data_IF_835671607743
#
_entry.id   IF_835671607743
#
_cell.length_a   1.000
_cell.length_b   1.000
_cell.length_c   1.000
_cell.angle_alpha   90.00
_cell.angle_beta   90.00
_cell.angle_gamma   90.00
#
_symmetry.space_group_name_H-M   'P 1'
#
loop_
_entity.id
_entity.type
_entity.pdbx_description
1 polymer ?
#
# COMPACT_ATOMS: atom_id res chain seq x y z
N UNK A 1 -42.54 22.89 -10.00
CA UNK A 1 -42.49 23.28 -8.21
C UNK A 1 -42.14 24.66 -8.57
N UNK A 2 -43.12 25.45 -8.49
CA UNK A 2 -42.88 26.91 -8.32
C UNK A 2 -42.80 27.38 -7.05
N UNK A 3 -41.59 28.02 -6.78
CA UNK A 3 -41.12 28.57 -5.56
C UNK A 3 -42.09 29.90 -5.66
N UNK A 4 -42.93 29.94 -5.00
CA UNK A 4 -43.91 31.57 -4.26
C UNK A 4 -43.14 32.40 -3.93
N UNK A 5 -42.77 33.41 -4.56
CA UNK A 5 -41.99 34.36 -3.84
C UNK A 5 -43.02 35.20 -2.46
N UNK A 6 -43.07 34.65 -1.62
CA UNK A 6 -43.36 35.95 0.03
C UNK A 6 -43.03 37.39 -0.65
N UNK A 7 -43.62 38.11 -1.11
CA UNK A 7 -43.72 39.57 -0.74
C UNK A 7 -43.69 40.26 0.64
N UNK A 8 -42.52 40.26 1.45
CA UNK A 8 -42.56 41.13 2.74
C UNK A 8 -43.55 42.23 2.13
N UNK A 9 -44.67 42.64 2.68
CA UNK A 9 -45.27 43.74 2.96
C UNK A 9 -44.44 44.58 3.86
N UNK A 10 -44.04 45.75 3.75
CA UNK A 10 -42.94 46.74 4.51
C UNK A 10 -44.06 47.55 5.14
N UNK A 11 -45.53 47.72 5.14
CA UNK A 11 -46.43 48.66 5.06
C UNK A 11 -47.38 48.53 6.37
N UNK A 12 -47.96 49.38 6.71
CA UNK A 12 -48.96 49.11 8.59
C UNK A 12 -49.82 48.21 7.63
N UNK A 13 -50.20 47.56 8.06
CA UNK A 13 -51.72 47.07 7.83
C UNK A 13 -52.71 48.22 7.86
N UNK A 14 -53.47 48.56 6.69
CA UNK A 14 -54.57 49.19 5.87
C UNK A 14 -54.38 50.86 6.03
N UNK A 15 -52.84 51.13 5.77
CA UNK A 15 -52.49 52.47 5.18
C UNK A 15 -51.02 51.67 4.77
N UNK A 16 -51.03 53.16 3.64
CA UNK A 16 -49.42 53.38 2.93
C UNK A 16 -48.39 53.66 3.65
N UNK A 17 -48.62 53.99 5.00
CA UNK A 17 -47.44 54.26 5.50
C UNK A 17 -46.27 53.22 5.97
N UNK A 18 -44.87 53.49 5.83
CA UNK A 18 -44.18 52.47 5.96
C UNK A 18 -43.90 52.17 7.71
N UNK A 19 -43.96 50.51 7.67
CA UNK A 19 -43.57 50.21 9.35
C UNK A 19 -42.24 50.49 9.87
N UNK A 20 -42.97 51.41 10.96
CA UNK A 20 -41.81 51.96 11.86
C UNK A 20 -41.13 50.77 11.93
N UNK A 21 -39.92 50.04 11.35
CA UNK A 21 -38.68 48.73 12.19
C UNK A 21 -38.20 49.17 13.48
N UNK A 22 -38.70 48.67 14.47
CA UNK A 22 -38.42 48.94 15.72
C UNK A 22 -37.47 47.40 15.70
N UNK A 23 -36.39 47.72 16.46
CA UNK A 23 -34.87 46.91 16.69
C UNK A 23 -35.21 47.39 18.52
N UNK A 24 -35.63 46.24 19.56
CA UNK A 24 -35.41 46.63 20.45
C UNK A 24 -34.10 46.57 21.22
N UNK A 25 -33.40 46.43 20.59
CA UNK A 25 -32.02 46.65 21.03
C UNK A 25 -30.68 47.76 19.89
N UNK A 26 -31.16 48.68 19.70
CA UNK A 26 -30.89 49.69 19.01
C UNK A 26 -31.43 51.27 20.55
N UNK A 27 -32.64 51.53 20.70
CA UNK A 27 -33.16 51.82 21.81
C UNK A 27 -33.03 51.67 23.34
N UNK A 28 -32.50 50.39 23.46
CA UNK A 28 -32.15 49.77 25.19
C UNK A 28 -30.67 49.32 25.18
N UNK A 29 -29.66 50.51 25.68
CA UNK A 29 -28.41 50.11 25.81
C UNK A 29 -28.29 48.52 26.70
N UNK A 30 -28.90 48.05 27.66
CA UNK A 30 -29.04 46.61 28.32
C UNK A 30 -29.32 45.42 27.21
N UNK A 31 -30.09 45.88 26.34
CA UNK A 31 -30.77 44.33 25.19
C UNK A 31 -29.40 45.01 24.32
N UNK A 32 -29.07 45.68 24.12
CA UNK A 32 -27.75 45.65 23.30
C UNK A 32 -26.44 45.11 23.51
N UNK A 33 -26.42 45.31 24.61
CA UNK A 33 -24.82 44.53 25.32
C UNK A 33 -25.25 43.43 25.83
N UNK A 34 -26.40 42.97 25.92
CA UNK A 34 -25.98 41.60 26.34
C UNK A 34 -26.82 40.50 24.83
N UNK A 35 -27.04 40.91 23.73
CA UNK A 35 -26.96 40.59 22.38
C UNK A 35 -25.23 40.70 22.19
N UNK A 36 -24.74 41.90 22.08
CA UNK A 36 -22.79 41.65 21.92
C UNK A 36 -22.38 40.84 23.08
N UNK A 37 -22.73 40.38 23.74
CA UNK A 37 -22.17 39.30 24.81
C UNK A 37 -22.25 37.98 24.58
N UNK A 38 -23.56 37.72 24.23
CA UNK A 38 -24.04 36.09 23.38
C UNK A 38 -23.67 35.71 22.02
N UNK A 39 -23.42 37.33 21.35
CA UNK A 39 -22.72 36.77 19.79
C UNK A 39 -21.45 37.22 20.35
N UNK A 40 -20.69 37.22 20.94
CA UNK A 40 -19.25 37.36 20.98
C UNK A 40 -18.84 35.86 21.80
N UNK A 41 -19.49 35.18 22.29
CA UNK A 41 -19.60 34.06 23.47
C UNK A 41 -19.78 33.28 22.45
N UNK A 42 -20.62 33.15 21.42
CA UNK A 42 -21.18 31.77 20.20
C UNK A 42 -19.60 32.12 19.26
N UNK A 43 -19.15 32.91 19.24
CA UNK A 43 -17.89 33.72 17.99
C UNK A 43 -16.58 33.03 18.82
N UNK A 44 -16.38 32.97 20.39
CA UNK A 44 -15.75 32.34 20.99
C UNK A 44 -16.06 30.40 21.05
N UNK A 45 -16.68 30.00 21.03
CA UNK A 45 -17.22 28.67 21.25
C UNK A 45 -16.73 28.06 19.22
N UNK A 46 -16.88 29.22 18.22
CA UNK A 46 -16.40 28.23 17.52
C UNK A 46 -15.00 28.33 17.03
N UNK A 47 -14.17 29.27 17.33
CA UNK A 47 -12.86 29.98 17.35
C UNK A 47 -12.12 28.56 17.86
N UNK A 48 -12.93 27.81 19.31
CA UNK A 48 -12.17 26.69 20.28
C UNK A 48 -12.80 25.53 19.31
N UNK A 49 -14.03 25.51 18.72
CA UNK A 49 -14.51 24.04 18.26
C UNK A 49 -13.24 24.12 16.81
N UNK A 50 -13.12 25.13 16.20
CA UNK A 50 -12.35 24.83 15.25
C UNK A 50 -10.31 24.69 15.27
N UNK A 51 -10.45 25.00 16.48
CA UNK A 51 -9.07 24.87 17.12
C UNK A 51 -9.05 23.00 17.77
N UNK A 52 -10.05 22.98 17.87
CA UNK A 52 -9.97 21.31 18.40
C UNK A 52 -10.17 20.60 16.97
N UNK A 53 -10.80 21.11 16.11
CA UNK A 53 -11.36 20.04 15.00
C UNK A 53 -9.69 20.04 14.08
N UNK A 54 -8.66 21.03 14.25
CA UNK A 54 -7.56 21.02 13.74
C UNK A 54 -6.80 19.90 14.56
N UNK A 55 -6.51 19.89 16.00
CA UNK A 55 -6.27 19.08 16.78
C UNK A 55 -6.69 17.77 16.64
N UNK A 56 -7.71 17.30 16.48
CA UNK A 56 -8.43 16.25 15.70
C UNK A 56 -7.63 15.76 14.73
N UNK A 57 -7.64 16.46 13.72
CA UNK A 57 -6.37 15.96 12.37
C UNK A 57 -5.15 16.05 12.64
N UNK A 58 -4.88 16.37 13.59
CA UNK A 58 -2.69 15.84 13.92
C UNK A 58 -3.32 14.75 14.76
N UNK A 59 -4.16 14.20 15.71
CA UNK A 59 -4.12 13.17 16.23
C UNK A 59 -4.62 12.04 15.58
N UNK A 60 -5.57 12.34 14.38
CA UNK A 60 -5.48 11.45 13.06
C UNK A 60 -4.04 10.90 12.52
N UNK A 61 -3.74 12.01 12.02
CA UNK A 61 -2.19 11.58 11.20
C UNK A 61 -1.24 11.14 12.39
N UNK A 62 -0.82 11.57 13.86
CA UNK A 62 0.16 10.74 15.08
C UNK A 62 -1.00 8.88 14.64
N UNK A 63 -2.05 9.06 15.01
CA UNK A 63 -2.25 7.50 14.99
C UNK A 63 -2.18 6.74 13.55
N UNK A 64 -2.00 7.53 12.32
CA UNK A 64 -1.51 6.61 11.25
C UNK A 64 0.16 6.56 11.74
N UNK A 65 0.57 7.17 11.93
CA UNK A 65 2.60 7.22 11.88
C UNK A 65 2.48 6.12 12.85
N UNK A 66 1.42 5.49 13.99
CA UNK A 66 1.98 4.43 15.22
C UNK A 66 1.83 3.23 14.17
N UNK A 67 0.52 3.31 13.65
CA UNK A 67 0.10 2.09 12.78
C UNK A 67 1.40 1.81 11.44
N UNK A 68 1.76 2.60 11.01
CA UNK A 68 3.07 2.46 9.71
C UNK A 68 4.14 1.62 10.72
N UNK A 69 4.41 2.83 11.92
CA UNK A 69 5.52 1.94 12.75
C UNK A 69 5.34 0.35 13.09
N UNK A 70 4.44 0.54 13.57
CA UNK A 70 4.34 -1.36 13.44
C UNK A 70 4.17 -2.54 12.42
N UNK A 71 3.86 -1.70 11.24
CA UNK A 71 3.67 -2.29 9.63
C UNK A 71 5.39 -2.30 9.35
N UNK A 72 5.55 -1.35 10.05
CA UNK A 72 7.27 -1.42 9.64
C UNK A 72 8.06 -2.13 10.46
N UNK A 73 7.64 -2.85 11.84
CA UNK A 73 8.35 -3.60 12.36
C UNK A 73 8.33 -4.63 12.11
N UNK A 74 6.69 -5.20 11.34
CA UNK A 74 6.53 -6.38 11.18
C UNK A 74 7.13 -7.15 10.04
N UNK A 75 7.40 -5.91 8.78
CA UNK A 75 7.83 -5.88 8.07
C UNK A 75 9.30 -6.11 7.98
N UNK A 76 10.00 -5.39 8.83
CA UNK A 76 11.72 -5.86 9.13
C UNK A 76 11.82 -7.49 9.93
N UNK A 77 10.93 -7.66 10.72
CA UNK A 77 10.78 -9.42 11.05
C UNK A 77 10.86 -10.00 9.70
N UNK A 78 9.85 -9.86 9.66
CA UNK A 78 9.91 -10.70 8.23
C UNK A 78 10.80 -10.82 7.20
N UNK A 79 11.69 -9.64 7.13
CA UNK A 79 12.84 -9.46 6.12
C UNK A 79 14.31 -10.54 6.72
N UNK A 80 13.95 -10.30 8.07
CA UNK A 80 15.65 -10.68 8.49
C UNK A 80 14.78 -12.56 8.67
N UNK A 81 13.90 -13.09 9.37
CA UNK A 81 13.67 -14.62 8.61
C UNK A 81 13.82 -14.64 6.85
N UNK A 82 13.44 -13.88 6.30
CA UNK A 82 13.60 -14.22 4.63
C UNK A 82 15.23 -14.48 4.56
N UNK A 83 15.73 -13.53 5.39
CA UNK A 83 17.11 -13.10 4.83
C UNK A 83 18.37 -14.42 5.03
N UNK A 84 17.45 -14.53 6.58
CA UNK A 84 18.39 -16.03 7.10
C UNK A 84 17.88 -17.08 6.30
N UNK A 85 16.82 -17.43 5.89
CA UNK A 85 16.08 -18.94 5.12
C UNK A 85 17.31 -18.54 4.17
N UNK A 86 17.04 -17.46 3.37
CA UNK A 86 18.15 -17.46 2.13
C UNK A 86 19.63 -17.37 2.22
N UNK A 87 20.14 -17.42 3.43
CA UNK A 87 21.75 -17.70 4.13
C UNK A 87 21.70 -18.86 4.07
N UNK A 88 20.88 -19.78 4.89
CA UNK A 88 20.90 -21.19 5.09
C UNK A 88 20.97 -21.96 3.86
N UNK A 89 20.26 -21.48 2.96
CA UNK A 89 19.88 -22.34 1.60
C UNK A 89 21.36 -21.96 0.52
N UNK A 90 21.89 -21.04 0.58
CA UNK A 90 23.11 -20.53 0.15
C UNK A 90 23.88 -21.10 1.10
N UNK A 91 24.57 -21.50 1.69
CA UNK A 91 25.60 -22.57 2.54
C UNK A 91 25.20 -23.71 2.35
N UNK A 92 23.84 -24.21 2.29
CA UNK A 92 23.75 -25.76 1.97
C UNK A 92 23.74 -26.05 0.73
N UNK A 93 23.52 -24.96 -0.27
CA UNK A 93 24.01 -25.10 -1.47
C UNK A 93 25.55 -25.46 -2.13
N UNK A 94 26.29 -24.81 -0.95
CA UNK A 94 27.89 -24.79 -0.68
C UNK A 94 28.38 -26.01 -0.39
N UNK A 95 27.51 -26.59 0.71
CA UNK A 95 27.89 -27.64 1.67
C UNK A 95 27.93 -28.76 0.21
N UNK A 96 26.91 -28.28 -0.61
CA UNK A 96 26.17 -30.18 -1.26
C UNK A 96 27.35 -29.87 -2.50
N UNK A 97 27.98 -28.68 -2.84
CA UNK A 97 29.00 -28.41 -3.78
C UNK A 97 30.09 -29.03 -2.92
N UNK A 98 30.35 -28.97 -1.96
CA UNK A 98 31.94 -29.33 -0.99
C UNK A 98 31.64 -30.75 -1.11
N UNK A 99 30.57 -31.56 -0.88
CA UNK A 99 30.49 -32.91 -0.54
C UNK A 99 30.43 -33.56 -2.01
N UNK A 100 30.09 -32.89 -3.16
CA UNK A 100 30.48 -33.31 -4.59
C UNK A 100 31.51 -33.12 -5.14
N UNK A 101 32.50 -32.51 -4.50
CA UNK A 101 33.54 -32.53 -4.84
C UNK A 101 34.50 -33.46 -4.74
N UNK A 102 35.09 -33.43 -5.82
CA UNK A 102 35.91 -34.73 -6.49
C UNK A 102 37.58 -34.59 -4.92
N UNK A 103 37.50 -34.19 -4.31
CA UNK A 103 38.50 -34.20 -3.55
C UNK A 103 37.80 -34.95 -2.09
N UNK A 104 36.02 -34.72 -1.46
CA UNK A 104 35.56 -34.66 -0.62
C UNK A 104 35.62 -36.06 -0.81
N UNK A 105 34.76 -36.56 -2.16
CA UNK A 105 34.17 -38.30 -2.59
C UNK A 105 35.59 -39.05 -2.60
N UNK A 106 36.96 -39.01 -3.06
CA UNK A 106 38.15 -39.27 -3.37
C UNK A 106 38.60 -39.86 -1.83
N UNK A 107 38.66 -38.65 -0.70
CA UNK A 107 38.95 -38.67 0.83
C UNK A 107 38.08 -40.08 1.13
N UNK A 108 36.88 -39.74 0.90
CA UNK A 108 35.47 -40.72 2.04
C UNK A 108 36.17 -41.90 1.15
N UNK A 109 36.00 -42.16 -0.20
CA UNK A 109 36.41 -43.32 -0.77
C UNK A 109 37.77 -43.77 -0.52
N UNK A 110 38.93 -43.35 -0.36
CA UNK A 110 39.95 -44.06 0.13
C UNK A 110 39.35 -44.21 1.68
N UNK A 111 38.92 -43.40 2.74
CA UNK A 111 39.30 -43.50 3.91
C UNK A 111 38.42 -44.46 4.98
N UNK A 112 36.92 -44.81 3.87
CA UNK A 112 35.35 -45.05 4.67
C UNK A 112 35.35 -46.12 3.84
N UNK A 113 35.65 -46.44 2.49
CA UNK A 113 35.67 -47.52 1.56
C UNK A 113 36.45 -48.45 1.28
N UNK A 114 38.05 -47.91 1.86
CA UNK A 114 39.44 -48.15 1.46
C UNK A 114 39.46 -48.37 -0.08
N UNK A 115 38.55 -48.09 -0.47
CA UNK A 115 39.26 -47.87 -2.10
C UNK A 115 40.22 -47.09 -2.45
N UNK A 116 41.26 -47.92 -3.31
CA UNK A 116 41.95 -47.41 -3.79
C UNK A 116 42.87 -46.98 -5.12
N UNK A 117 43.42 -45.97 -5.61
CA UNK A 117 43.61 -46.14 -7.37
C UNK A 117 43.61 -47.19 -8.15
N UNK A 118 43.26 -47.55 -9.00
CA UNK A 118 42.72 -49.11 -9.70
C UNK A 118 44.39 -49.04 -10.62
N UNK A 119 45.01 -50.34 -10.76
CA UNK A 119 46.42 -50.52 -11.93
C UNK A 119 46.19 -50.18 -12.85
N UNK A 120 46.82 -50.37 -13.82
CA UNK A 120 46.84 -49.69 -15.66
C UNK A 120 46.29 -51.43 -15.65
N UNK A 121 45.89 -52.48 -14.98
CA UNK A 121 45.65 -54.13 -15.57
C UNK A 121 43.81 -54.11 -15.00
N UNK A 122 43.57 -53.51 -14.34
CA UNK A 122 42.16 -53.04 -13.68
C UNK A 122 41.04 -52.29 -14.58
N UNK A 123 41.72 -52.11 -15.61
CA UNK A 123 41.02 -50.67 -15.99
C UNK A 123 40.16 -51.44 -17.29
N UNK A 124 38.37 -51.46 -17.50
CA UNK A 124 37.61 -51.98 -18.47
C UNK A 124 36.89 -50.99 -19.58
N UNK A 125 37.17 -50.61 -20.21
CA UNK A 125 36.80 -49.64 -21.16
C UNK A 125 35.38 -50.24 -21.71
N UNK A 126 33.77 -49.68 -21.44
CA UNK A 126 32.68 -49.11 -21.51
C UNK A 126 32.11 -48.52 -22.25
N UNK A 127 31.52 -49.00 -23.45
CA UNK A 127 31.17 -47.89 -24.16
C UNK A 127 29.58 -47.54 -23.89
N UNK A 128 29.53 -46.11 -23.73
CA UNK A 128 27.82 -45.73 -23.27
C UNK A 128 27.00 -45.19 -24.74
N UNK A 129 25.90 -46.12 -24.25
CA UNK A 129 25.46 -45.57 -26.12
C UNK A 129 24.64 -43.85 -25.51
N UNK A 130 24.89 -43.10 -26.09
CA UNK A 130 24.81 -41.46 -26.71
C UNK A 130 23.00 -41.67 -26.56
N UNK A 131 21.86 -41.28 -25.63
CA UNK A 131 20.94 -41.21 -25.94
C UNK A 131 20.81 -39.42 -25.26
N UNK A 132 20.72 -38.75 -26.78
CA UNK A 132 20.60 -37.80 -26.79
C UNK A 132 19.02 -37.30 -26.69
N UNK A 133 18.80 -37.18 -24.83
CA UNK A 133 17.35 -36.42 -24.64
C UNK A 133 17.80 -34.88 -24.66
N UNK A 134 17.57 -34.44 -25.61
CA UNK A 134 17.18 -32.62 -25.78
C UNK A 134 15.97 -32.48 -25.48
N UNK A 135 15.88 -32.43 -23.85
CA UNK A 135 14.58 -32.04 -23.58
C UNK A 135 14.40 -30.29 -23.56
N UNK A 136 14.16 -30.23 -24.65
CA UNK A 136 13.18 -28.77 -25.00
C UNK A 136 12.43 -28.20 -24.16
N UNK A 137 13.22 -27.02 -23.08
CA UNK A 137 12.69 -26.05 -22.04
C UNK A 137 11.60 -25.27 -22.84
N UNK A 138 10.49 -25.83 -23.05
CA UNK A 138 9.39 -24.89 -23.63
C UNK A 138 9.17 -23.60 -23.02
N UNK A 139 9.78 -22.47 -23.69
CA UNK A 139 9.71 -21.13 -23.15
C UNK A 139 7.95 -20.80 -22.86
N UNK A 140 8.12 -20.87 -21.82
CA UNK A 140 6.81 -20.50 -20.85
C UNK A 140 6.63 -18.91 -21.10
N UNK A 141 6.38 -18.74 -21.94
CA UNK A 141 6.22 -17.13 -22.23
C UNK A 141 5.36 -15.92 -20.81
N UNK A 142 6.10 -15.43 -19.83
CA UNK A 142 5.54 -14.67 -19.07
C UNK A 142 3.98 -14.64 -18.80
N UNK A 143 3.55 -14.82 -18.15
CA UNK A 143 2.27 -14.51 -17.97
C UNK A 143 2.26 -12.67 -18.18
N UNK A 144 3.03 -12.18 -17.70
CA UNK A 144 2.75 -11.17 -17.85
C UNK A 144 2.93 -10.62 -19.25
N UNK A 145 3.91 -11.07 -20.33
CA UNK A 145 4.18 -10.64 -21.82
C UNK A 145 2.39 -10.82 -22.29
N UNK A 146 1.75 -12.22 -21.99
CA UNK A 146 0.46 -12.59 -22.28
C UNK A 146 -0.93 -11.12 -21.79
N UNK A 147 -0.52 -11.25 -20.59
CA UNK A 147 -1.41 -10.28 -20.08
C UNK A 147 -1.02 -8.26 -20.90
N UNK A 148 -0.05 -8.18 -21.15
CA UNK A 148 0.38 -6.91 -21.44
C UNK A 148 -0.56 -6.85 -23.72
N UNK A 149 -0.24 -8.12 -23.99
CA UNK A 149 -0.81 -8.45 -25.52
C UNK A 149 -2.40 -8.52 -25.07
N UNK A 150 -3.09 -8.79 -24.22
CA UNK A 150 -4.76 -8.89 -24.51
C UNK A 150 -4.74 -7.29 -24.01
N UNK A 151 -3.87 -6.56 -22.71
CA UNK A 151 -4.79 -5.40 -22.40
C UNK A 151 -4.42 -4.14 -24.02
N UNK A 152 -3.07 -4.22 -24.50
CA UNK A 152 -2.95 -4.18 -25.48
C UNK A 152 -4.18 -3.95 -26.67
N UNK A 153 -4.41 -5.35 -27.23
CA UNK A 153 -5.83 -5.49 -28.06
C UNK A 153 -7.19 -5.20 -27.56
N UNK A 154 -7.38 -5.33 -26.57
CA UNK A 154 -8.39 -4.65 -25.63
C UNK A 154 -8.32 -2.77 -26.34
N UNK A 155 -7.41 -2.28 -25.72
CA UNK A 155 -7.26 -0.76 -26.04
C UNK A 155 -7.27 -0.41 -27.11
N UNK A 156 -6.77 -1.35 -28.56
CA UNK A 156 -6.87 -0.61 -29.70
C UNK A 156 -8.04 -0.99 -30.03
N UNK A 157 -8.89 -2.14 -29.69
CA UNK A 157 -10.64 -2.30 -29.74
C UNK A 157 -11.24 -1.08 -29.55
N UNK A 158 -11.57 -0.56 -27.76
CA UNK A 158 -11.83 0.78 -28.02
C UNK A 158 -11.54 2.22 -28.39
N UNK A 159 -10.04 2.04 -28.59
CA UNK A 159 -9.79 3.26 -29.28
C UNK A 159 -10.63 3.70 -31.12
N UNK A 160 -10.37 2.53 -31.48
CA UNK A 160 -11.09 1.72 -32.57
C UNK A 160 -12.87 1.91 -32.55
N UNK A 161 -13.23 2.30 -31.77
CA UNK A 161 -15.08 2.36 -31.50
C UNK A 161 -15.68 3.87 -31.36
N UNK A 162 -14.05 5.01 -30.64
CA UNK A 162 -14.28 5.91 -30.52
C UNK A 162 -14.03 7.38 -31.02
N UNK A 163 -13.79 6.47 -32.42
CA UNK A 163 -13.15 7.36 -33.77
C UNK A 163 -13.76 6.58 -34.66
#
# INVERSE_FOLDING_TARGET
>A
MFKVAETKNDYVYGSLAEKIKYDPYEENAILKSKKIARDNSKIKVRIIFNIFLVFAMFIVVMLRYAQISQINYDINIMKSEYTKIQNENQLLSIDIQNAMDLKNIRHIAETKLDMHKPNKSQIVYVSIPKKDVTITAHKEQSKLTVLFNIVNKSLNKFLNIIN
#
